data_IF_006665615505
#
_entry.id   IF_006665615505
#
_cell.length_a   1.000
_cell.length_b   1.000
_cell.length_c   1.000
_cell.angle_alpha   90.00
_cell.angle_beta   90.00
_cell.angle_gamma   90.00
#
_symmetry.space_group_name_H-M   'P 1'
#
loop_
_entity.id
_entity.type
_entity.pdbx_description
1 polymer ?
#
# COMPACT_ATOMS: atom_id res chain seq x y z
N UNK A 1 -1.40 3.45 -5.35
CA UNK A 1 -2.15 5.00 -6.19
C UNK A 1 -2.18 5.84 -5.44
N UNK A 2 -3.22 5.66 -3.96
CA UNK A 2 -3.30 6.81 -3.08
C UNK A 2 -2.30 8.03 -2.82
N UNK A 3 -0.94 7.88 -2.40
CA UNK A 3 0.55 8.30 -2.79
C UNK A 3 0.94 9.58 -3.93
N UNK A 4 0.49 8.81 -4.94
CA UNK A 4 0.38 9.62 -6.63
C UNK A 4 -0.34 10.50 -5.95
N UNK A 5 -1.53 10.11 -5.85
CA UNK A 5 -2.64 11.14 -5.89
C UNK A 5 -2.79 12.46 -4.69
N UNK A 6 -1.85 12.30 -3.68
CA UNK A 6 -1.49 13.20 -2.89
C UNK A 6 -0.46 14.34 -3.04
N UNK A 7 0.50 13.39 -3.65
CA UNK A 7 1.14 14.85 -4.96
C UNK A 7 0.94 14.96 -5.45
N UNK A 8 0.13 14.94 -6.29
CA UNK A 8 -0.67 15.53 -7.18
C UNK A 8 -1.48 16.86 -7.12
N UNK A 9 -2.53 16.73 -5.56
CA UNK A 9 -2.96 17.32 -4.87
C UNK A 9 -2.59 18.26 -4.41
N UNK A 10 -1.20 18.28 -4.08
CA UNK A 10 0.23 18.88 -3.74
C UNK A 10 1.28 19.77 -4.46
N UNK A 11 0.92 19.22 -6.06
CA UNK A 11 1.18 20.13 -7.24
C UNK A 11 3.05 19.36 -7.11
N UNK A 12 3.37 18.20 -6.11
CA UNK A 12 4.65 17.60 -6.45
C UNK A 12 4.92 16.58 -6.66
N UNK A 13 6.61 16.32 -7.10
CA UNK A 13 6.98 15.11 -8.05
C UNK A 13 7.12 14.27 -6.77
N UNK A 14 6.92 13.23 -7.29
CA UNK A 14 7.63 11.63 -6.71
C UNK A 14 8.83 12.34 -6.32
N UNK A 15 9.68 11.19 -5.76
CA UNK A 15 10.93 10.84 -5.35
C UNK A 15 11.43 9.77 -6.01
N UNK A 16 12.74 9.81 -6.59
CA UNK A 16 13.26 9.33 -7.88
C UNK A 16 12.92 7.79 -7.35
N UNK A 17 12.80 6.66 -8.56
CA UNK A 17 12.71 5.35 -8.26
C UNK A 17 11.56 5.06 -8.14
N UNK A 18 10.17 5.76 -8.33
CA UNK A 18 9.22 5.27 -7.45
C UNK A 18 7.88 5.07 -9.25
N UNK A 19 8.78 5.58 -10.30
CA UNK A 19 8.21 5.53 -11.46
C UNK A 19 8.49 5.56 -12.61
N UNK A 20 8.40 5.40 -13.73
CA UNK A 20 8.95 5.12 -15.46
C UNK A 20 7.97 5.79 -16.08
N UNK A 21 8.21 6.52 -17.32
CA UNK A 21 7.75 6.65 -18.03
C UNK A 21 7.21 5.25 -19.33
N UNK A 22 6.28 5.34 -20.84
CA UNK A 22 5.66 4.67 -20.97
C UNK A 22 7.28 4.02 -21.78
N UNK A 23 7.92 4.74 -22.23
CA UNK A 23 9.65 4.03 -22.61
C UNK A 23 10.57 3.24 -21.74
N UNK A 24 9.76 3.14 -20.31
CA UNK A 24 10.41 2.57 -19.63
C UNK A 24 11.96 3.40 -19.08
N UNK A 25 11.75 4.98 -19.10
CA UNK A 25 13.10 6.12 -18.56
C UNK A 25 12.35 6.14 -17.26
N UNK A 26 13.17 6.43 -16.06
CA UNK A 26 13.18 7.17 -14.97
C UNK A 26 12.68 8.26 -15.18
N UNK A 27 11.35 8.66 -14.17
CA UNK A 27 10.99 10.11 -13.92
C UNK A 27 10.73 10.47 -12.75
N UNK A 28 9.95 11.48 -12.38
CA UNK A 28 9.73 11.98 -11.07
C UNK A 28 8.34 12.85 -11.00
N UNK A 29 7.09 12.14 -12.41
CA UNK A 29 6.08 13.00 -12.78
C UNK A 29 5.04 12.06 -11.50
N UNK A 30 4.67 13.12 -10.85
CA UNK A 30 3.48 12.30 -10.13
C UNK A 30 2.20 11.95 -10.96
N UNK A 31 2.17 12.30 -12.35
CA UNK A 31 0.72 12.28 -12.99
C UNK A 31 1.07 11.16 -14.01
N UNK A 32 2.26 11.03 -14.25
CA UNK A 32 2.80 9.66 -15.03
C UNK A 32 1.98 8.64 -15.50
N UNK A 33 0.83 8.36 -14.55
CA UNK A 33 -0.37 7.03 -14.86
C UNK A 33 -1.00 7.54 -16.02
N UNK A 34 -1.50 8.77 -16.15
CA UNK A 34 -2.24 9.71 -17.21
C UNK A 34 -1.58 9.41 -18.44
N UNK A 35 0.07 9.80 -18.44
CA UNK A 35 0.80 9.74 -19.52
C UNK A 35 1.19 8.16 -19.80
N UNK A 36 0.54 7.06 -19.44
CA UNK A 36 1.13 5.77 -20.17
C UNK A 36 2.11 5.23 -19.44
N UNK A 37 2.92 5.93 -18.17
CA UNK A 37 3.98 5.56 -17.46
C UNK A 37 3.13 4.36 -16.69
N UNK A 38 4.17 3.90 -15.72
CA UNK A 38 4.58 2.71 -14.55
C UNK A 38 4.48 2.83 -13.10
N UNK A 39 4.28 2.33 -12.06
CA UNK A 39 4.89 2.30 -10.75
C UNK A 39 5.64 1.42 -10.97
N UNK A 40 6.88 1.37 -10.42
CA UNK A 40 8.12 0.31 -10.38
C UNK A 40 7.34 -0.38 -8.66
N UNK A 41 8.40 -1.68 -8.88
CA UNK A 41 8.14 -2.43 -8.07
C UNK A 41 8.51 -2.38 -6.70
N UNK A 42 8.84 -2.74 -5.57
CA UNK A 42 9.69 -2.68 -4.27
C UNK A 42 11.39 -2.96 -4.65
N UNK A 43 11.59 -2.31 -4.49
CA UNK A 43 12.89 -2.27 -5.36
C UNK A 43 13.45 -1.26 -6.23
N UNK A 44 12.58 -0.91 -7.03
CA UNK A 44 13.08 0.20 -7.81
C UNK A 44 13.43 -1.00 -8.90
N UNK A 45 14.90 -0.50 -9.52
CA UNK A 45 15.27 -1.35 -10.12
C UNK A 45 15.97 -2.76 -10.37
N UNK A 46 17.12 -3.22 -10.99
CA UNK A 46 17.45 -4.47 -11.28
C UNK A 46 18.76 -4.36 -9.97
N UNK A 47 19.45 -3.56 -9.68
CA UNK A 47 20.77 -3.29 -8.25
C UNK A 47 20.03 -3.03 -7.07
N UNK A 48 18.97 -2.38 -6.89
CA UNK A 48 18.22 -2.33 -5.77
C UNK A 48 16.88 -2.94 -5.81
N UNK A 49 16.90 -4.32 -5.97
CA UNK A 49 16.50 -5.48 -6.31
C UNK A 49 14.78 -5.46 -6.46
N UNK A 50 14.46 -4.51 -7.67
CA UNK A 50 13.28 -4.97 -8.10
C UNK A 50 12.60 -6.13 -8.51
N UNK A 51 13.20 -7.20 -8.77
CA UNK A 51 12.96 -8.20 -9.22
C UNK A 51 12.29 -9.10 -8.16
N UNK A 52 12.81 -9.01 -6.92
CA UNK A 52 12.14 -9.59 -5.11
C UNK A 52 11.14 -8.59 -5.24
N UNK A 53 10.28 -7.00 -5.20
CA UNK A 53 8.93 -7.09 -5.15
C UNK A 53 8.38 -7.53 -6.29
N UNK A 54 8.95 -7.11 -7.78
CA UNK A 54 8.10 -8.37 -8.97
C UNK A 54 7.38 -9.17 -8.18
N UNK A 55 8.63 -10.81 -7.65
CA UNK A 55 8.25 -11.98 -7.16
C UNK A 55 7.04 -11.31 -5.77
N UNK A 56 7.15 -11.10 -5.30
CA UNK A 56 6.27 -10.86 -3.84
C UNK A 56 4.68 -10.36 -4.27
N UNK A 57 4.90 -9.09 -5.56
CA UNK A 57 3.66 -9.11 -6.39
C UNK A 57 2.91 -9.79 -6.78
N UNK A 58 3.56 -11.12 -7.07
CA UNK A 58 3.41 -11.71 -8.30
C UNK A 58 2.71 -12.85 -7.31
N UNK A 59 3.13 -13.34 -6.35
CA UNK A 59 2.35 -14.20 -5.15
C UNK A 59 1.02 -13.67 -4.57
N UNK A 60 1.23 -11.90 -4.82
CA UNK A 60 -0.25 -11.60 -4.10
C UNK A 60 -1.38 -11.62 -5.23
N UNK A 61 -1.21 -11.60 -6.89
CA UNK A 61 -1.75 -11.49 -7.75
C UNK A 61 -2.01 -13.73 -7.80
N UNK A 62 -1.49 -13.97 -7.79
CA UNK A 62 -1.36 -15.72 -7.96
C UNK A 62 -2.82 -15.45 -7.06
N UNK A 63 -2.40 -15.72 -5.45
CA UNK A 63 -3.29 -16.15 -4.63
C UNK A 63 -4.59 -15.27 -4.24
N UNK A 64 -4.63 -13.92 -4.74
CA UNK A 64 -5.75 -13.37 -4.87
C UNK A 64 -6.56 -13.64 -5.86
N UNK A 65 -6.18 -13.29 -7.38
CA UNK A 65 -6.64 -14.15 -8.78
C UNK A 65 -6.70 -14.96 -9.09
N UNK A 66 -5.89 -15.45 -9.44
CA UNK A 66 -5.31 -16.60 -10.40
C UNK A 66 -6.22 -17.99 -9.55
N UNK A 67 -5.76 -18.03 -8.37
CA UNK A 67 -6.22 -19.22 -7.22
C UNK A 67 -8.11 -18.98 -7.00
N UNK A 68 -8.35 -17.53 -6.99
CA UNK A 68 -10.42 -17.87 -6.86
C UNK A 68 -10.56 -17.22 -8.17
N UNK A 69 -10.30 -17.73 -9.58
CA UNK A 69 -10.67 -17.37 -10.49
C UNK A 69 -11.27 -15.65 -10.85
N UNK A 70 -10.66 -14.74 -10.24
CA UNK A 70 -10.80 -13.25 -10.52
C UNK A 70 -9.68 -12.72 -11.65
N UNK A 71 -10.06 -11.54 -12.09
CA UNK A 71 -8.88 -11.03 -13.10
C UNK A 71 -7.37 -10.90 -12.64
N UNK A 72 -6.69 -11.09 -13.03
CA UNK A 72 -5.05 -10.71 -12.61
C UNK A 72 -4.37 -9.86 -13.44
N UNK A 73 -3.30 -9.92 -13.37
CA UNK A 73 -2.10 -9.08 -13.84
C UNK A 73 -2.92 -7.58 -14.87
N UNK A 74 -2.62 -7.64 -15.93
CA UNK A 74 -3.22 -6.64 -17.02
C UNK A 74 -4.74 -6.55 -16.80
N UNK A 75 -5.28 -7.34 -16.70
CA UNK A 75 -6.52 -7.66 -16.66
C UNK A 75 -7.51 -7.35 -15.24
N UNK A 76 -6.54 -6.86 -14.52
CA UNK A 76 -7.14 -6.48 -12.59
C UNK A 76 -8.22 -5.35 -12.88
N UNK A 77 -9.33 -4.94 -12.79
CA UNK A 77 -9.73 -3.74 -12.83
C UNK A 77 -8.96 -2.73 -11.70
N UNK A 78 -8.88 -1.05 -12.84
CA UNK A 78 -7.92 -0.06 -12.28
C UNK A 78 -8.56 0.27 -11.47
N UNK A 79 -7.43 0.62 -10.48
CA UNK A 79 -7.91 1.42 -9.27
C UNK A 79 -8.58 2.96 -9.77
N UNK A 80 -7.72 3.46 -10.84
CA UNK A 80 -8.34 4.81 -11.03
C UNK A 80 -9.03 4.52 -11.69
N UNK A 81 -10.27 5.46 -11.67
CA UNK A 81 -11.56 5.32 -11.94
C UNK A 81 -11.74 6.32 -13.67
N UNK A 82 -10.56 7.05 -13.99
CA UNK A 82 -9.93 7.18 -15.67
C UNK A 82 -9.46 6.26 -16.30
N UNK A 83 -8.88 5.41 -15.64
CA UNK A 83 -8.29 4.11 -16.51
C UNK A 83 -9.69 3.32 -17.27
N UNK A 84 -9.83 2.94 -18.33
CA UNK A 84 -10.76 2.52 -18.98
C UNK A 84 -10.66 0.68 -18.58
N UNK A 85 -11.84 -0.03 -18.32
CA UNK A 85 -11.77 -1.36 -17.73
C UNK A 85 -10.94 -2.21 -19.15
N UNK A 86 -10.15 -3.00 -18.59
CA UNK A 86 -9.76 -4.02 -19.39
C UNK A 86 -10.45 -4.89 -20.21
N UNK A 87 -10.23 -5.09 -21.51
CA UNK A 87 -11.61 -5.81 -22.37
C UNK A 87 -10.52 -7.56 -22.07
N UNK A 88 -11.22 -8.30 -22.61
CA UNK A 88 -11.44 -9.69 -22.21
C UNK A 88 -10.81 -10.50 -21.32
N UNK A 89 -11.43 -9.89 -20.33
CA UNK A 89 -11.38 -10.55 -18.87
C UNK A 89 -11.13 -11.66 -18.55
N UNK A 90 -10.25 -12.80 -17.80
CA UNK A 90 -10.34 -14.16 -17.56
C UNK A 90 -11.16 -14.37 -16.67
N UNK A 91 -11.36 -13.46 -15.02
CA UNK A 91 -12.32 -13.66 -14.55
C UNK A 91 -13.15 -12.56 -13.97
N UNK A 92 -13.86 -12.28 -12.50
CA UNK A 92 -14.81 -11.45 -12.18
C UNK A 92 -13.75 -10.53 -11.29
N UNK A 93 -14.09 -8.89 -11.85
CA UNK A 93 -13.74 -8.21 -10.81
C UNK A 93 -12.15 -8.25 -10.06
N UNK A 94 -11.87 -7.86 -8.60
CA UNK A 94 -10.92 -8.53 -7.55
C UNK A 94 -10.85 -9.51 -6.73
N UNK A 95 -10.07 -10.38 -7.17
CA UNK A 95 -10.34 -11.41 -5.95
C UNK A 95 -9.18 -11.05 -5.11
N UNK A 96 -9.52 -12.04 -3.52
CA UNK A 96 -9.28 -11.86 -2.80
C UNK A 96 -8.54 -12.76 -2.03
N UNK A 97 -7.06 -13.20 -0.91
CA UNK A 97 -6.79 -14.15 -0.66
C UNK A 97 -6.81 -13.88 1.10
N UNK A 98 -7.52 -14.52 1.85
CA UNK A 98 -7.13 -14.75 3.50
C UNK A 98 -6.52 -15.99 4.04
N UNK A 99 -5.45 -15.81 4.97
CA UNK A 99 -4.93 -17.04 5.61
C UNK A 99 -4.84 -16.92 6.82
N UNK A 100 -5.16 -17.63 7.72
CA UNK A 100 -5.34 -17.78 8.99
C UNK A 100 -4.41 -19.28 9.89
N UNK A 101 -2.96 -19.03 10.25
CA UNK A 101 -2.13 -20.58 10.64
C UNK A 101 -2.26 -20.09 11.92
N UNK A 102 -2.92 -21.60 12.53
CA UNK A 102 -3.39 -22.06 13.56
C UNK A 102 -1.37 -22.39 14.50
N UNK A 103 -1.30 -21.51 15.47
CA UNK A 103 0.16 -21.55 15.70
C UNK A 103 0.37 -22.26 16.61
N UNK A 104 -0.73 -22.96 17.66
CA UNK A 104 -0.72 -24.11 18.41
C UNK A 104 -0.92 -25.85 17.67
N UNK A 105 -0.51 -25.62 16.22
CA UNK A 105 -0.59 -26.72 15.68
C UNK A 105 0.91 -27.58 15.75
N UNK A 106 1.82 -26.08 15.40
CA UNK A 106 3.34 -26.23 15.06
C UNK A 106 4.23 -26.23 16.20
N UNK A 107 3.85 -25.73 17.79
CA UNK A 107 4.38 -25.50 18.81
C UNK A 107 3.82 -24.75 19.97
N UNK A 108 3.79 -25.50 21.35
CA UNK A 108 3.17 -24.58 22.33
C UNK A 108 3.18 -23.26 21.92
N UNK A 109 1.50 -22.73 22.28
CA UNK A 109 1.36 -21.28 22.07
C UNK A 109 2.00 -20.13 22.89
N UNK A 110 2.11 -20.38 24.21
CA UNK A 110 2.70 -19.82 25.48
C UNK A 110 4.07 -19.55 24.38
N UNK A 111 4.73 -20.46 24.36
CA UNK A 111 5.89 -20.02 23.96
C UNK A 111 6.66 -19.27 22.86
N UNK A 112 5.62 -19.57 21.57
CA UNK A 112 5.49 -18.59 20.61
C UNK A 112 5.09 -17.62 20.75
N UNK A 113 4.60 -17.07 21.71
CA UNK A 113 4.03 -15.41 21.87
C UNK A 113 5.55 -15.45 22.79
N UNK A 114 6.03 -16.10 23.78
CA UNK A 114 7.68 -15.49 24.29
C UNK A 114 8.40 -14.72 23.84
N UNK A 115 8.79 -15.86 22.47
CA UNK A 115 9.42 -15.60 21.14
C UNK A 115 9.01 -14.99 20.64
N UNK A 116 7.90 -14.52 20.56
CA UNK A 116 7.74 -13.33 19.49
C UNK A 116 8.01 -12.00 20.47
N UNK A 117 7.36 -11.59 22.10
CA UNK A 117 7.85 -10.84 22.77
C UNK A 117 9.57 -9.95 22.74
N UNK A 118 10.13 -11.44 22.83
CA UNK A 118 11.57 -11.45 22.60
C UNK A 118 12.07 -10.70 20.84
N UNK A 119 11.29 -11.16 20.05
CA UNK A 119 12.00 -10.32 18.63
C UNK A 119 11.14 -9.11 18.57
N UNK A 120 10.11 -8.71 19.33
CA UNK A 120 10.21 -7.80 19.35
C UNK A 120 10.78 -6.67 20.17
N UNK A 121 11.25 -7.32 21.24
CA UNK A 121 12.17 -6.65 22.23
C UNK A 121 13.46 -6.52 21.99
N UNK A 122 13.87 -7.42 21.13
CA UNK A 122 14.99 -6.99 20.60
C UNK A 122 15.05 -5.76 18.95
N UNK A 123 14.10 -6.37 18.56
CA UNK A 123 14.50 -5.09 17.54
C UNK A 123 14.28 -3.78 18.08
N UNK A 124 13.36 -3.88 18.88
CA UNK A 124 12.96 -2.14 19.42
C UNK A 124 14.60 -1.71 20.59
N UNK A 125 14.86 -2.83 20.61
CA UNK A 125 16.57 -2.07 21.74
C UNK A 125 17.82 -1.98 20.47
N UNK A 126 17.65 -2.45 19.16
CA UNK A 126 18.57 -2.63 18.37
C UNK A 126 19.39 -0.87 18.47
N UNK A 127 20.49 -0.44 17.78
CA UNK A 127 21.16 0.68 17.92
C UNK A 127 20.55 1.49 16.64
N UNK A 128 19.58 2.94 17.00
CA UNK A 128 19.09 3.64 15.81
C UNK A 128 20.22 3.88 15.07
N UNK A 129 19.87 4.43 13.75
CA UNK A 129 20.35 5.56 12.91
C UNK A 129 20.90 6.83 13.29
N UNK A 130 22.17 7.44 13.11
CA UNK A 130 21.97 8.75 13.82
C UNK A 130 20.56 10.08 13.44
N UNK A 131 20.20 10.40 14.62
CA UNK A 131 19.17 11.25 13.91
C UNK A 131 17.46 10.49 14.26
N UNK A 132 17.81 9.29 14.65
CA UNK A 132 16.40 7.92 15.43
C UNK A 132 16.52 7.56 16.07
N UNK A 133 15.21 7.95 16.92
CA UNK A 133 15.20 7.68 18.39
C UNK A 133 15.22 6.01 18.49
N UNK A 134 14.66 5.45 17.40
CA UNK A 134 14.30 3.63 17.96
C UNK A 134 14.02 3.16 16.84
N UNK A 135 14.06 1.38 16.90
CA UNK A 135 14.20 0.52 15.26
C UNK A 135 12.37 0.53 15.62
N UNK A 136 11.68 0.30 14.37
CA UNK A 136 10.48 0.57 14.46
C UNK A 136 10.43 -1.25 13.95
N UNK A 137 9.22 -1.55 14.55
CA UNK A 137 8.56 -2.61 14.07
C UNK A 137 7.38 -2.72 12.74
N UNK A 138 6.85 -3.65 12.14
CA UNK A 138 5.65 -3.44 11.50
C UNK A 138 4.17 -2.96 12.74
N UNK A 139 3.72 -1.74 12.56
CA UNK A 139 2.52 -2.14 13.17
C UNK A 139 3.02 -0.68 14.48
N UNK A 140 4.24 -0.50 14.31
CA UNK A 140 4.21 0.41 15.51
C UNK A 140 3.78 2.03 14.66
N UNK A 141 4.46 2.05 14.21
CA UNK A 141 3.80 4.07 13.55
C UNK A 141 2.23 3.73 13.05
N UNK A 142 1.13 2.67 13.26
CA UNK A 142 -0.11 2.66 12.76
C UNK A 142 -0.74 3.00 14.64
N UNK A 143 -0.26 1.75 15.14
CA UNK A 143 -0.53 2.33 16.80
C UNK A 143 0.13 3.40 17.68
N UNK A 144 1.29 3.88 17.02
CA UNK A 144 1.18 5.64 17.50
C UNK A 144 -0.42 6.23 16.95
N UNK A 145 -0.07 6.14 15.33
CA UNK A 145 -0.88 7.23 14.90
C UNK A 145 -2.41 6.76 15.18
N UNK A 146 -2.86 5.60 15.85
CA UNK A 146 -4.03 5.58 16.10
C UNK A 146 -4.44 5.94 17.53
N UNK A 147 -3.15 6.14 18.63
CA UNK A 147 -3.66 6.52 19.84
C UNK A 147 -3.67 8.28 19.56
N UNK A 148 -2.40 8.60 19.01
CA UNK A 148 -2.89 9.90 18.56
C UNK A 148 -4.67 10.62 18.05
N UNK A 149 -4.79 9.67 16.69
CA UNK A 149 -6.19 9.98 16.22
C UNK A 149 -7.58 9.86 16.76
N UNK A 150 -7.08 8.84 17.70
CA UNK A 150 -8.49 8.66 18.63
C UNK A 150 -8.48 9.68 20.07
N UNK A 151 -7.39 9.82 20.30
CA UNK A 151 -7.69 11.14 21.04
C UNK A 151 -7.93 12.98 20.70
N UNK A 152 -7.39 12.96 19.41
CA UNK A 152 -7.37 14.62 18.76
C UNK A 152 -7.95 14.45 17.39
N UNK A 153 -8.57 13.30 17.02
CA UNK A 153 -9.24 13.36 16.04
C UNK A 153 -8.45 13.14 14.84
N UNK A 154 -8.71 12.94 13.29
CA UNK A 154 -8.40 12.50 12.21
C UNK A 154 -8.46 14.14 11.52
N UNK A 155 -7.17 15.58 11.05
CA UNK A 155 -7.54 16.00 10.07
C UNK A 155 -7.11 15.77 9.15
N UNK A 156 -8.12 16.04 8.25
CA UNK A 156 -8.92 16.40 7.04
C UNK A 156 -7.97 17.77 6.72
N UNK A 157 -7.61 17.70 5.12
CA UNK A 157 -6.92 18.80 3.74
C UNK A 157 -8.23 18.78 3.75
N UNK A 158 -8.47 20.60 3.73
CA UNK A 158 -9.65 21.53 3.27
C UNK A 158 -10.73 20.66 2.16
N UNK A 159 -9.90 19.78 1.02
CA UNK A 159 -10.21 19.38 0.03
C UNK A 159 -11.16 18.35 0.22
N UNK A 160 -10.90 17.59 1.08
CA UNK A 160 -11.52 16.58 1.45
C UNK A 160 -13.08 16.85 2.18
N UNK A 161 -12.56 18.37 3.14
CA UNK A 161 -13.91 18.58 3.72
C UNK A 161 -14.45 18.88 2.70
N UNK A 162 -14.60 19.59 1.58
CA UNK A 162 -15.22 20.04 0.86
C UNK A 162 -15.98 19.33 0.18
N UNK A 163 -15.42 18.14 -0.56
CA UNK A 163 -15.86 16.89 -0.98
C UNK A 163 -16.55 16.51 -0.23
N UNK A 164 -16.65 16.12 1.26
CA UNK A 164 -17.49 15.50 1.98
C UNK A 164 -18.95 15.93 1.86
N UNK A 165 -18.38 17.79 2.09
CA UNK A 165 -19.56 18.63 1.99
C UNK A 165 -20.76 18.42 1.46
N UNK A 166 -19.83 18.40 0.12
CA UNK A 166 -21.12 18.44 -1.18
C UNK A 166 -21.68 16.69 -1.56
N UNK A 167 -20.93 15.86 -0.93
CA UNK A 167 -21.60 14.67 -0.80
C UNK A 167 -22.92 14.89 0.14
N UNK A 168 -22.71 15.48 1.29
CA UNK A 168 -23.46 15.12 2.48
C UNK A 168 -25.18 16.25 1.92
N UNK A 169 -24.66 17.37 1.22
CA UNK A 169 -26.08 18.31 0.84
C UNK A 169 -26.23 17.42 -0.80
N UNK A 170 -25.63 16.80 -1.18
CA UNK A 170 -26.74 15.72 -2.36
C UNK A 170 -27.34 14.81 -1.53
N UNK A 171 -27.40 14.11 -0.49
CA UNK A 171 -28.20 13.20 0.04
C UNK A 171 -29.06 13.43 1.56
N UNK A 172 -29.10 15.40 1.88
CA UNK A 172 -29.14 15.69 3.06
C UNK A 172 -29.03 15.05 4.29
N UNK A 173 -27.50 15.19 4.62
CA UNK A 173 -26.59 14.12 5.65
C UNK A 173 -26.10 15.78 5.64
N UNK A 174 -26.15 16.25 7.35
CA UNK A 174 -25.51 17.03 8.17
C UNK A 174 -24.06 16.17 8.18
N UNK A 175 -23.22 17.01 8.23
CA UNK A 175 -21.67 16.50 8.44
C UNK A 175 -21.09 17.72 9.62
#
# INVERSE_FOLDING_TARGET
>A
NGKLEILQRKNADTPNGWVQDKEGNDTNDANILKKQGALLPLGSDKEHGSHKGYALGSIVDIFSAVLSGASYGPWAPPFPAYIAMPENQPGQGLGHFFGAMRVDAFRPADEFKSHMDNWITRFRNATPAPGHKMVLIPGDPEREMTLIRMDNGIPLLQSVIDDLTQVGDKFDISL
#
